data_IF_821790286721
#
_entry.id   IF_821790286721
#
_cell.length_a   1.000
_cell.length_b   1.000
_cell.length_c   1.000
_cell.angle_alpha   90.00
_cell.angle_beta   90.00
_cell.angle_gamma   90.00
#
_symmetry.space_group_name_H-M   'P 1'
#
loop_
_entity.id
_entity.type
_entity.pdbx_description
1 polymer ?
#
# COMPACT_ATOMS: atom_id res chain seq x y z
N UNK A 1 -9.74 17.62 15.21
CA UNK A 1 -10.28 18.31 16.36
C UNK A 1 -10.41 20.04 16.24
N UNK A 2 -11.25 20.35 16.83
CA UNK A 2 -12.12 22.28 17.29
C UNK A 2 -11.06 22.56 18.16
N UNK A 3 -10.30 23.43 18.28
CA UNK A 3 -10.23 24.17 19.68
C UNK A 3 -10.55 24.23 20.88
N UNK A 4 -12.12 23.52 21.04
CA UNK A 4 -12.60 23.65 21.78
C UNK A 4 -12.92 22.47 22.25
N UNK A 5 -12.42 20.95 21.82
CA UNK A 5 -12.77 20.02 21.82
C UNK A 5 -11.19 19.85 22.58
N UNK A 6 -10.10 20.19 21.82
CA UNK A 6 -8.69 20.35 23.13
C UNK A 6 -8.62 20.90 23.70
N UNK A 7 -9.35 21.71 24.28
CA UNK A 7 -9.53 22.63 25.34
C UNK A 7 -9.91 21.58 26.64
N UNK A 8 -11.26 21.20 25.82
CA UNK A 8 -11.81 20.01 26.79
C UNK A 8 -10.99 18.74 27.53
N UNK A 9 -10.57 18.42 26.40
CA UNK A 9 -9.24 17.19 26.09
C UNK A 9 -8.79 17.68 27.55
N UNK A 10 -7.74 18.69 27.35
CA UNK A 10 -6.43 18.85 28.06
C UNK A 10 -7.01 19.02 29.66
N UNK A 11 -8.32 19.72 29.99
CA UNK A 11 -9.10 20.01 31.11
C UNK A 11 -9.34 18.76 32.21
N UNK A 12 -9.55 17.66 31.03
CA UNK A 12 -10.21 16.42 31.90
C UNK A 12 -8.59 15.61 32.20
N UNK A 13 -7.71 15.65 31.19
CA UNK A 13 -6.75 14.83 31.58
C UNK A 13 -5.98 15.79 32.47
N UNK A 14 -5.68 16.90 32.83
CA UNK A 14 -5.10 17.70 33.93
C UNK A 14 -5.95 17.14 35.24
N UNK A 15 -7.19 17.21 34.80
CA UNK A 15 -8.32 16.56 36.57
C UNK A 15 -7.95 15.38 36.56
N UNK A 16 -7.89 13.98 36.01
CA UNK A 16 -7.98 12.79 35.67
C UNK A 16 -6.11 12.24 36.45
N UNK A 17 -5.20 13.51 36.15
CA UNK A 17 -3.89 13.28 36.26
C UNK A 17 -3.62 13.42 37.74
N UNK A 18 -4.89 14.73 37.91
CA UNK A 18 -4.64 14.96 39.78
C UNK A 18 -5.71 14.01 40.96
N UNK A 19 -6.38 13.04 40.04
CA UNK A 19 -6.84 12.35 40.61
C UNK A 19 -6.33 11.20 40.55
N UNK A 20 -5.35 11.15 40.31
CA UNK A 20 -4.43 9.48 40.25
C UNK A 20 -5.34 8.50 39.07
N UNK A 21 -6.68 8.67 38.47
CA UNK A 21 -6.85 7.74 37.55
C UNK A 21 -6.39 7.33 36.91
N UNK A 22 -6.47 5.53 36.38
CA UNK A 22 -5.73 5.09 35.79
C UNK A 22 -5.82 5.40 34.38
N UNK A 23 -4.84 4.63 33.53
CA UNK A 23 -4.85 5.29 32.14
C UNK A 23 -6.55 5.21 31.97
N UNK A 24 -7.43 3.90 31.65
CA UNK A 24 -8.04 3.26 31.07
C UNK A 24 -9.57 4.23 31.44
N UNK A 25 -9.19 4.59 32.80
CA UNK A 25 -10.23 5.28 33.06
C UNK A 25 -10.65 6.64 32.45
N UNK A 26 -9.09 7.51 32.25
CA UNK A 26 -8.57 8.41 32.05
C UNK A 26 -9.10 8.70 30.52
N UNK A 27 -8.58 7.87 29.64
CA UNK A 27 -9.30 7.44 28.03
C UNK A 27 -10.71 7.42 28.20
N UNK A 28 -11.59 6.88 28.59
CA UNK A 28 -12.82 6.72 28.96
C UNK A 28 -13.41 7.78 29.20
N UNK A 29 -12.81 8.99 29.98
CA UNK A 29 -13.76 9.76 30.31
C UNK A 29 -13.82 10.82 29.47
N UNK A 30 -12.02 10.94 28.29
CA UNK A 30 -11.89 11.72 27.54
C UNK A 30 -12.73 11.46 26.23
N UNK A 31 -13.24 10.33 25.60
CA UNK A 31 -13.93 9.72 24.97
C UNK A 31 -15.08 10.47 25.01
N UNK A 32 -15.74 9.90 26.00
CA UNK A 32 -17.24 10.52 26.68
C UNK A 32 -17.52 12.04 26.86
N UNK A 33 -16.09 13.08 27.55
CA UNK A 33 -16.16 14.35 27.40
C UNK A 33 -16.55 14.70 26.23
N UNK A 34 -15.28 13.80 24.93
CA UNK A 34 -15.41 14.91 23.41
C UNK A 34 -16.67 14.04 22.37
N UNK A 35 -17.32 13.59 23.23
CA UNK A 35 -18.10 12.79 22.13
C UNK A 35 -18.23 11.90 21.38
N UNK A 36 -16.99 11.29 21.86
CA UNK A 36 -16.36 10.70 20.71
C UNK A 36 -16.47 8.58 21.65
N UNK A 37 -17.64 8.57 22.52
CA UNK A 37 -17.11 7.27 23.15
C UNK A 37 -17.17 5.98 22.21
N UNK A 38 -15.83 5.59 22.11
CA UNK A 38 -15.69 4.25 21.51
C UNK A 38 -16.31 3.11 21.64
N UNK A 39 -17.21 2.39 20.84
CA UNK A 39 -18.45 1.43 20.47
C UNK A 39 -17.48 0.25 21.12
N UNK A 40 -18.68 -0.35 22.54
CA UNK A 40 -17.74 -1.53 22.95
C UNK A 40 -18.27 -2.76 22.02
N UNK A 41 -16.85 -3.48 22.24
CA UNK A 41 -17.30 -4.83 21.45
C UNK A 41 -18.52 -5.94 22.35
N UNK A 42 -18.67 -6.60 21.08
CA UNK A 42 -20.05 -7.38 21.08
C UNK A 42 -19.66 -8.13 22.11
N UNK A 43 -18.49 -8.96 22.03
CA UNK A 43 -18.04 -9.53 23.41
C UNK A 43 -17.15 -9.45 24.31
N UNK A 44 -17.50 -9.04 25.04
CA UNK A 44 -16.91 -8.25 26.45
C UNK A 44 -15.70 -8.77 26.81
N UNK A 45 -15.73 -9.78 26.54
CA UNK A 45 -14.50 -10.44 27.06
C UNK A 45 -13.33 -10.45 25.94
N UNK A 46 -13.92 -10.11 24.73
CA UNK A 46 -12.98 -9.76 23.80
C UNK A 46 -12.94 -8.49 23.27
N UNK A 47 -11.85 -7.93 23.57
CA UNK A 47 -11.38 -6.34 23.69
C UNK A 47 -10.39 -6.36 22.86
N UNK A 48 -10.44 -6.09 21.42
CA UNK A 48 -9.09 -5.19 21.40
C UNK A 48 -7.75 -4.02 21.95
N UNK A 49 -7.98 -4.47 23.69
CA UNK A 49 -7.29 -3.93 24.76
C UNK A 49 -5.74 -4.21 24.47
N UNK A 50 -5.49 -5.33 23.31
CA UNK A 50 -4.19 -6.19 23.73
C UNK A 50 -2.92 -5.49 22.79
N UNK A 51 -3.58 -4.40 22.49
CA UNK A 51 -2.16 -2.85 22.34
C UNK A 51 -2.01 -1.96 22.69
N UNK A 52 -2.74 -1.48 23.16
CA UNK A 52 -3.19 0.07 23.30
C UNK A 52 -3.04 0.19 25.24
N UNK A 53 -3.07 -0.77 25.84
CA UNK A 53 -3.27 -0.49 27.30
C UNK A 53 -2.30 -0.97 28.23
N UNK A 54 -1.01 -0.66 28.57
CA UNK A 54 -0.46 -1.93 29.83
C UNK A 54 -0.98 -1.65 30.66
N UNK A 55 -2.04 -2.35 30.92
CA UNK A 55 -3.19 -2.82 31.93
C UNK A 55 -3.25 -3.89 32.14
N UNK A 56 -2.54 -5.14 32.73
CA UNK A 56 -2.15 -6.72 33.51
C UNK A 56 -3.43 -7.21 32.84
N UNK A 57 -2.68 -7.93 31.34
CA UNK A 57 -3.09 -9.35 31.20
C UNK A 57 -3.14 -10.06 30.12
N UNK A 58 -3.24 -9.25 28.76
CA UNK A 58 -2.94 -10.00 27.77
C UNK A 58 -2.25 -8.75 26.57
N UNK A 59 -0.60 -8.57 26.83
CA UNK A 59 -0.01 -7.83 25.94
C UNK A 59 0.16 -8.61 25.03
N UNK A 60 0.12 -8.27 23.52
CA UNK A 60 0.60 -8.69 22.60
C UNK A 60 1.95 -8.57 22.19
N UNK A 61 2.54 -9.60 22.48
CA UNK A 61 4.02 -9.95 22.04
C UNK A 61 4.36 -9.72 20.54
N UNK A 62 5.62 -8.76 19.86
CA UNK A 62 6.48 -8.68 19.03
C UNK A 62 5.99 -9.34 17.82
N UNK A 63 6.43 -10.26 18.84
CA UNK A 63 6.77 -11.72 17.25
C UNK A 63 5.25 -11.75 16.76
N UNK A 64 3.91 -11.91 17.56
CA UNK A 64 2.73 -12.13 17.54
C UNK A 64 2.07 -11.10 16.65
N UNK A 65 2.25 -9.78 16.52
CA UNK A 65 2.05 -8.31 16.00
C UNK A 65 2.82 -8.69 14.64
N UNK A 66 3.71 -9.19 14.27
CA UNK A 66 4.41 -9.58 13.13
C UNK A 66 3.91 -10.49 12.71
N UNK A 67 3.56 -11.69 13.26
CA UNK A 67 2.63 -12.77 12.48
C UNK A 67 1.80 -11.77 11.56
N UNK A 68 0.51 -11.21 12.97
CA UNK A 68 -1.17 -11.16 12.76
C UNK A 68 -0.72 -9.48 11.76
N UNK A 69 0.04 -9.12 11.65
CA UNK A 69 0.06 -7.41 10.85
C UNK A 69 1.03 -7.12 10.05
N UNK A 70 2.17 -8.08 9.96
CA UNK A 70 3.78 -7.90 9.39
C UNK A 70 4.41 -6.35 9.71
N UNK A 71 3.93 -6.02 10.97
CA UNK A 71 4.28 -5.36 11.75
C UNK A 71 4.65 -5.59 13.11
N UNK A 72 5.59 -5.28 13.95
CA UNK A 72 5.26 -5.24 15.48
C UNK A 72 4.60 -4.19 16.04
N UNK A 73 4.33 -4.22 17.33
CA UNK A 73 3.18 -3.43 18.59
C UNK A 73 3.61 -2.37 17.58
N UNK A 74 5.26 -1.54 17.82
CA UNK A 74 5.59 -0.33 17.65
C UNK A 74 5.38 0.14 16.56
N UNK A 75 5.38 -0.62 15.20
CA UNK A 75 5.82 -0.39 13.81
C UNK A 75 3.42 -0.34 13.54
N UNK A 76 3.00 -0.94 14.25
CA UNK A 76 1.08 -0.42 13.94
C UNK A 76 1.14 0.72 14.85
N UNK A 77 1.22 1.38 15.59
CA UNK A 77 1.32 2.42 16.62
C UNK A 77 1.96 3.39 15.38
N UNK A 78 2.89 3.29 15.39
CA UNK A 78 4.07 4.08 14.39
C UNK A 78 3.19 4.80 12.96
N UNK A 79 3.14 3.05 12.19
CA UNK A 79 2.33 3.64 11.09
C UNK A 79 0.76 3.92 11.66
N UNK A 80 -0.23 3.87 12.27
CA UNK A 80 -1.34 4.71 12.42
C UNK A 80 -1.06 6.16 12.40
N UNK A 81 -0.02 6.73 13.46
CA UNK A 81 0.16 8.14 13.41
C UNK A 81 0.66 8.78 12.14
N UNK A 82 1.58 8.11 11.68
CA UNK A 82 2.41 8.53 10.57
C UNK A 82 1.23 8.58 9.33
N UNK A 83 0.31 7.76 9.03
CA UNK A 83 -1.14 7.84 8.26
C UNK A 83 -2.19 8.71 8.35
N UNK A 84 -1.58 9.64 9.58
CA UNK A 84 -3.32 10.61 10.43
C UNK A 84 -4.04 10.12 10.48
N UNK A 85 -4.09 8.78 10.92
CA UNK A 85 -5.79 7.87 11.26
C UNK A 85 -6.30 8.78 12.40
N UNK A 86 -7.48 8.97 12.73
CA UNK A 86 -7.57 9.14 13.46
C UNK A 86 -8.03 8.64 14.77
N UNK A 87 -7.78 9.29 16.02
CA UNK A 87 -7.40 8.47 17.35
C UNK A 87 -8.88 7.51 17.80
N UNK A 88 -10.22 8.20 17.14
CA UNK A 88 -11.62 7.39 16.99
C UNK A 88 -11.62 7.39 15.49
N UNK A 89 -11.74 6.45 14.69
CA UNK A 89 -12.68 6.38 13.18
C UNK A 89 -13.71 6.07 13.64
N UNK A 90 -15.02 7.07 12.61
CA UNK A 90 -15.86 6.88 12.50
C UNK A 90 -16.49 6.77 10.98
N UNK A 91 -16.88 5.30 11.01
CA UNK A 91 -17.47 5.03 9.36
C UNK A 91 -18.68 6.04 9.33
N UNK A 92 -19.41 5.50 8.04
CA UNK A 92 -20.40 6.12 7.47
C UNK A 92 -21.43 5.77 8.08
N UNK A 93 -21.55 3.80 8.80
CA UNK A 93 -22.85 3.74 9.71
C UNK A 93 -22.51 4.51 11.18
N UNK A 94 -21.71 5.32 11.57
CA UNK A 94 -21.37 5.73 12.72
C UNK A 94 -20.97 4.34 13.81
N UNK A 95 -20.35 3.40 12.73
CA UNK A 95 -19.12 2.24 13.76
C UNK A 95 -18.25 3.08 14.59
N UNK A 96 -17.85 2.74 15.64
CA UNK A 96 -16.50 3.37 16.42
C UNK A 96 -15.94 2.58 17.06
N UNK A 97 -14.32 3.30 16.38
CA UNK A 97 -13.59 2.40 16.38
C UNK A 97 -12.09 2.63 17.20
N UNK A 98 -11.23 2.76 17.63
CA UNK A 98 -10.39 3.27 17.98
C UNK A 98 -8.89 3.19 16.89
N UNK A 99 -8.40 4.04 16.04
CA UNK A 99 -7.50 4.08 15.10
C UNK A 99 -6.70 3.29 15.21
N UNK A 100 -5.92 2.76 16.48
CA UNK A 100 -5.33 1.33 16.48
C UNK A 100 -5.39 0.22 16.22
N UNK A 101 -6.99 0.09 16.64
CA UNK A 101 -7.88 -1.35 16.42
C UNK A 101 -8.79 -1.13 14.56
N UNK A 102 -8.74 0.06 14.33
CA UNK A 102 -8.96 0.38 12.59
C UNK A 102 -7.49 -0.49 11.50
N UNK A 103 -6.34 0.52 12.34
CA UNK A 103 -5.42 0.04 11.57
C UNK A 103 -4.77 -1.35 11.14
N UNK A 104 -5.15 -2.25 12.91
CA UNK A 104 -4.97 -3.37 13.05
C UNK A 104 -6.09 -4.71 11.69
N UNK A 105 -7.32 -4.15 12.01
CA UNK A 105 -8.18 -4.93 11.45
C UNK A 105 -8.08 -4.56 9.76
N UNK A 106 -7.19 -3.35 9.13
CA UNK A 106 -6.65 -3.28 7.63
C UNK A 106 -5.62 -4.33 7.48
N UNK A 107 -4.83 -3.96 8.59
CA UNK A 107 -3.27 -5.04 8.22
C UNK A 107 -4.11 -6.57 8.60
N UNK A 108 -4.55 -7.28 9.43
CA UNK A 108 -4.85 -8.54 9.60
C UNK A 108 -5.48 -8.78 8.22
N UNK A 109 -6.66 -8.02 7.74
CA UNK A 109 -7.37 -8.50 6.58
C UNK A 109 -6.75 -8.96 5.83
N UNK A 110 -5.28 -7.43 5.22
CA UNK A 110 -4.79 -7.40 4.00
C UNK A 110 -3.56 -8.96 4.16
N UNK A 111 -3.61 -9.44 5.44
CA UNK A 111 -2.54 -10.37 5.43
C UNK A 111 -2.79 -11.33 4.82
N UNK A 112 -3.32 -11.70 5.11
CA UNK A 112 -4.28 -13.46 4.46
C UNK A 112 -5.66 -13.51 4.24
N UNK A 113 -6.35 -14.25 3.28
CA UNK A 113 -7.92 -14.55 3.13
C UNK A 113 -8.42 -15.42 4.41
N UNK A 114 -8.70 -14.51 5.23
CA UNK A 114 -9.36 -14.88 6.49
C UNK A 114 -11.14 -14.14 6.10
N UNK A 115 -11.59 -15.19 6.99
CA UNK A 115 -13.15 -14.55 6.84
C UNK A 115 -13.52 -13.12 7.70
N UNK A 116 -14.80 -12.69 7.79
CA UNK A 116 -15.06 -11.96 8.80
C UNK A 116 -15.21 -11.98 10.40
N UNK A 117 -15.83 -13.60 9.95
CA UNK A 117 -16.35 -14.18 11.47
C UNK A 117 -15.26 -14.80 12.14
N UNK A 118 -13.89 -15.62 11.27
CA UNK A 118 -12.84 -15.56 12.03
C UNK A 118 -12.39 -14.44 12.86
N UNK A 119 -12.17 -13.36 12.88
CA UNK A 119 -11.63 -11.98 13.05
C UNK A 119 -12.56 -11.51 14.44
N UNK A 120 -13.78 -12.05 14.53
CA UNK A 120 -14.54 -11.73 15.62
C UNK A 120 -13.71 -12.36 17.05
N UNK A 121 -13.06 -13.21 17.01
CA UNK A 121 -12.03 -13.58 18.30
C UNK A 121 -11.16 -12.66 18.17
N UNK A 122 -10.45 -12.02 17.88
CA UNK A 122 -9.59 -11.34 17.72
C UNK A 122 -10.08 -9.78 18.43
N UNK A 123 -11.07 -8.70 17.45
CA UNK A 123 -11.62 -7.49 17.72
C UNK A 123 -13.18 -7.62 18.38
N UNK A 124 -13.41 -8.48 18.93
CA UNK A 124 -15.28 -8.82 19.48
C UNK A 124 -16.22 -8.13 18.96
N UNK A 125 -15.78 -7.79 17.56
CA UNK A 125 -16.76 -6.79 16.82
C UNK A 125 -17.60 -7.37 15.95
N UNK A 126 -18.79 -6.86 15.25
CA UNK A 126 -19.47 -8.46 14.70
C UNK A 126 -18.89 -8.47 13.03
N UNK A 127 -19.38 -8.99 12.55
CA UNK A 127 -18.74 -9.50 11.19
C UNK A 127 -19.29 -8.35 9.99
N UNK A 128 -20.25 -7.47 9.94
CA UNK A 128 -20.56 -6.05 9.32
C UNK A 128 -20.02 -5.00 10.10
N UNK A 129 -19.68 -5.23 10.98
CA UNK A 129 -18.67 -3.74 11.55
C UNK A 129 -17.44 -3.65 11.39
N UNK A 130 -16.80 -5.08 11.21
CA UNK A 130 -15.27 -4.98 10.97
C UNK A 130 -15.35 -4.82 9.12
N UNK A 131 -16.50 -5.41 8.36
CA UNK A 131 -16.40 -5.34 7.13
C UNK A 131 -16.36 -3.91 6.53
N UNK A 132 -17.22 -2.52 7.32
CA UNK A 132 -17.34 -1.39 7.22
C UNK A 132 -16.15 -0.56 8.04
N UNK A 133 -15.09 -1.14 8.94
CA UNK A 133 -14.69 -0.31 9.47
C UNK A 133 -13.26 -1.05 8.18
N UNK A 134 -12.86 -1.71 7.95
CA UNK A 134 -12.12 -2.53 6.74
C UNK A 134 -12.91 -1.87 5.23
N UNK A 135 -13.37 -1.53 5.07
CA UNK A 135 -13.74 -0.39 4.10
C UNK A 135 -13.26 0.86 4.20
N UNK A 136 -13.86 1.68 5.05
CA UNK A 136 -13.14 2.61 5.67
C UNK A 136 -12.21 2.99 5.56
N UNK A 137 -11.25 1.96 6.26
CA UNK A 137 -9.79 2.43 6.60
C UNK A 137 -8.97 2.28 4.97
N UNK A 138 -9.27 1.42 4.02
CA UNK A 138 -9.13 1.46 2.78
C UNK A 138 -9.44 2.85 2.03
N UNK A 139 -10.69 2.85 1.69
CA UNK A 139 -10.72 4.35 1.28
C UNK A 139 -9.91 5.34 1.94
N UNK A 140 -10.32 6.00 3.36
CA UNK A 140 -9.01 6.86 4.25
C UNK A 140 -7.70 6.59 3.96
N UNK A 141 -7.28 5.65 3.62
CA UNK A 141 -5.66 5.27 3.16
C UNK A 141 -5.51 5.48 2.16
N UNK A 142 -6.32 5.07 0.80
CA UNK A 142 -6.87 5.36 -0.98
C UNK A 142 -6.69 7.07 -0.84
N UNK A 143 -7.62 7.61 -0.34
CA UNK A 143 -8.07 8.63 -0.73
C UNK A 143 -6.86 9.57 -0.27
N UNK A 144 -6.54 9.51 1.08
CA UNK A 144 -5.08 10.45 1.39
C UNK A 144 -3.87 10.41 0.65
N UNK A 145 -3.61 9.33 0.22
CA UNK A 145 -2.03 8.94 -0.63
C UNK A 145 -2.37 8.43 -1.59
N UNK A 146 -3.41 8.99 -2.15
CA UNK A 146 -3.10 8.74 -3.97
C UNK A 146 -2.28 9.29 -4.65
N UNK A 147 -1.74 10.25 -3.81
CA UNK A 147 -0.85 11.17 -4.80
C UNK A 147 0.77 10.41 -4.38
N UNK A 148 0.41 10.12 -3.39
CA UNK A 148 2.16 9.10 -3.21
C UNK A 148 2.21 7.59 -3.69
N UNK A 149 0.91 7.18 -3.58
CA UNK A 149 0.52 6.03 -4.29
C UNK A 149 1.00 6.02 -5.71
N UNK A 150 0.19 7.34 -6.62
CA UNK A 150 0.63 7.47 -7.95
C UNK A 150 2.15 7.93 -8.00
N UNK A 151 3.13 8.69 -7.74
CA UNK A 151 3.86 8.51 -7.31
C UNK A 151 4.92 9.70 -6.83
N UNK A 152 5.76 9.06 -5.31
CA UNK A 152 5.64 9.86 -4.46
C UNK A 152 6.88 10.54 -4.66
N UNK A 153 6.84 11.83 -5.57
CA UNK A 153 7.79 12.64 -6.16
C UNK A 153 8.90 12.91 -5.29
N UNK A 154 8.41 13.48 -3.80
CA UNK A 154 9.45 13.97 -2.80
C UNK A 154 10.86 13.04 -2.68
N UNK A 155 10.65 11.75 -2.72
CA UNK A 155 11.41 10.83 -2.39
C UNK A 155 12.48 10.78 -4.11
N UNK A 156 11.46 10.46 -5.04
CA UNK A 156 12.00 10.96 -6.26
C UNK A 156 13.41 11.60 -6.60
N UNK A 157 12.74 13.27 -6.24
CA UNK A 157 13.48 14.16 -6.22
C UNK A 157 14.86 13.76 -5.51
N UNK A 158 14.62 13.40 -4.13
CA UNK A 158 15.80 13.13 -3.12
C UNK A 158 16.92 12.00 -3.69
N UNK A 159 16.38 10.96 -4.26
CA UNK A 159 17.03 10.14 -4.91
C UNK A 159 17.32 9.18 -5.97
N UNK A 160 16.89 10.24 -7.24
CA UNK A 160 16.80 9.75 -8.49
C UNK A 160 18.32 9.52 -9.04
N UNK A 161 19.38 10.31 -9.01
CA UNK A 161 20.52 10.57 -8.82
C UNK A 161 21.09 9.37 -8.10
N UNK A 162 21.19 8.84 -7.18
CA UNK A 162 21.58 7.65 -6.50
C UNK A 162 20.91 6.46 -6.98
N UNK A 163 19.80 6.67 -7.43
CA UNK A 163 19.07 5.49 -8.13
C UNK A 163 19.91 5.18 -8.87
N UNK A 164 20.25 6.02 -9.96
CA UNK A 164 21.18 5.54 -11.01
C UNK A 164 22.55 5.27 -10.98
N UNK A 165 22.90 5.79 -9.92
CA UNK A 165 24.61 5.42 -9.68
C UNK A 165 24.47 4.13 -9.36
N UNK A 166 23.60 3.32 -8.61
CA UNK A 166 23.72 2.13 -7.88
C UNK A 166 22.99 1.00 -9.45
N UNK A 167 22.12 1.24 -9.94
CA UNK A 167 22.24 0.63 -10.91
C UNK A 167 22.88 0.79 -11.99
N UNK A 168 24.00 2.04 -12.31
CA UNK A 168 25.14 2.00 -12.85
C UNK A 168 26.08 0.72 -12.61
N UNK A 169 26.22 1.02 -11.58
CA UNK A 169 27.53 0.31 -10.36
C UNK A 169 27.06 -1.27 -10.43
N UNK A 170 25.72 -1.71 -10.42
CA UNK A 170 25.18 -2.85 -10.79
C UNK A 170 25.80 -3.58 -12.08
N UNK A 171 26.04 -2.44 -12.85
CA UNK A 171 26.33 -3.45 -14.33
C UNK A 171 25.60 -2.83 -15.22
N UNK A 172 24.24 -1.63 -14.93
CA UNK A 172 23.99 -1.16 -16.26
C UNK A 172 24.92 -0.26 -17.02
N UNK A 173 25.14 -0.69 -18.53
CA UNK A 173 25.96 0.06 -19.30
C UNK A 173 25.16 1.78 -19.73
N UNK A 174 23.94 1.69 -19.13
CA UNK A 174 23.24 3.35 -18.99
C UNK A 174 23.93 3.46 -17.55
N UNK A 175 24.02 4.65 -17.56
CA UNK A 175 24.24 5.60 -16.68
C UNK A 175 23.32 6.28 -15.62
N UNK A 176 22.20 6.61 -16.26
CA UNK A 176 20.52 7.51 -16.23
C UNK A 176 19.47 6.73 -15.89
N UNK A 177 19.13 5.27 -16.01
CA UNK A 177 18.33 4.49 -15.54
C UNK A 177 18.12 4.35 -13.95
N UNK A 178 17.25 4.69 -13.56
CA UNK A 178 16.56 5.03 -12.24
C UNK A 178 15.44 4.31 -11.76
N UNK A 179 14.30 3.83 -12.53
CA UNK A 179 13.60 2.56 -12.10
C UNK A 179 13.22 1.68 -13.52
N UNK A 180 12.60 0.69 -12.69
CA UNK A 180 11.99 -0.45 -13.81
C UNK A 180 10.76 -0.32 -13.94
N UNK A 181 9.71 -0.34 -14.92
CA UNK A 181 8.60 -0.60 -15.05
C UNK A 181 8.38 -2.35 -14.91
N UNK A 182 7.26 -2.69 -14.37
CA UNK A 182 6.52 -3.90 -14.63
C UNK A 182 5.08 -3.83 -14.55
N UNK A 183 4.67 -4.98 -15.13
CA UNK A 183 3.09 -4.90 -14.81
C UNK A 183 2.60 -6.53 -13.88
N UNK A 184 1.52 -5.85 -13.20
CA UNK A 184 1.24 -7.56 -12.23
C UNK A 184 -0.34 -7.44 -12.83
N UNK A 185 -0.74 -8.71 -13.11
CA UNK A 185 -2.22 -8.92 -12.53
C UNK A 185 -2.52 -9.99 -11.75
N UNK A 186 -3.65 -9.70 -11.01
CA UNK A 186 -4.19 -9.74 -9.65
C UNK A 186 -5.66 -10.81 -10.43
N UNK A 187 -5.98 -11.89 -9.73
CA UNK A 187 -7.00 -13.20 -10.25
C UNK A 187 -8.20 -12.91 -9.50
N UNK A 188 -9.33 -12.31 -10.43
CA UNK A 188 -10.56 -12.14 -9.87
C UNK A 188 -11.78 -13.07 -10.04
N UNK A 189 -12.87 -13.13 -9.14
CA UNK A 189 -13.63 -14.40 -9.14
C UNK A 189 -14.08 -14.07 -10.73
N UNK A 190 -14.60 -15.13 -11.18
CA UNK A 190 -15.66 -14.96 -12.90
C UNK A 190 -16.89 -14.35 -12.45
N UNK A 191 -16.40 -13.08 -13.43
CA UNK A 191 -17.94 -11.84 -12.98
C UNK A 191 -18.85 -12.70 -14.00
N UNK A 192 -19.93 -12.59 -13.46
CA UNK A 192 -21.26 -12.92 -14.74
C UNK A 192 -21.30 -11.76 -15.64
N UNK A 193 -21.79 -12.68 -16.83
CA UNK A 193 -21.70 -12.01 -18.09
C UNK A 193 -22.74 -10.89 -18.11
N UNK A 194 -23.85 -10.86 -17.31
CA UNK A 194 -24.75 -9.52 -17.36
C UNK A 194 -24.52 -9.47 -15.56
N UNK A 195 -24.05 -8.31 -15.34
CA UNK A 195 -24.36 -7.68 -14.19
C UNK A 195 -25.47 -7.09 -14.17
N UNK A 196 -26.63 -6.61 -13.48
CA UNK A 196 -27.79 -6.49 -13.11
C UNK A 196 -27.00 -4.69 -13.17
N UNK A 197 -27.57 -4.00 -14.24
CA UNK A 197 -26.57 -2.18 -14.44
C UNK A 197 -26.13 -2.33 -16.02
N UNK A 198 -25.40 -3.26 -16.38
CA UNK A 198 -24.41 -3.18 -17.32
C UNK A 198 -24.95 -3.30 -18.73
N UNK A 199 -25.98 -3.26 -19.04
CA UNK A 199 -26.51 -4.03 -20.48
C UNK A 199 -25.74 -3.55 -21.44
N UNK A 200 -25.56 -4.64 -21.91
CA UNK A 200 -24.69 -4.24 -23.34
C UNK A 200 -23.06 -4.69 -23.54
N UNK A 201 -22.52 -4.56 -21.82
CA UNK A 201 -21.18 -4.57 -21.42
C UNK A 201 -20.55 -6.23 -20.85
N UNK A 202 -20.23 -6.85 -21.74
CA UNK A 202 -19.64 -8.27 -21.40
C UNK A 202 -18.35 -8.15 -20.83
N UNK A 203 -18.61 -8.19 -19.39
CA UNK A 203 -17.37 -7.61 -18.22
C UNK A 203 -16.45 -8.96 -18.29
N UNK A 204 -17.15 -10.11 -18.37
CA UNK A 204 -16.56 -11.34 -18.43
C UNK A 204 -14.99 -11.53 -19.56
N UNK A 205 -16.03 -10.67 -20.30
CA UNK A 205 -14.80 -10.62 -21.67
C UNK A 205 -13.48 -9.58 -21.80
N UNK A 206 -13.93 -8.81 -21.35
CA UNK A 206 -13.11 -7.23 -20.36
C UNK A 206 -12.26 -8.20 -19.79
N UNK A 207 -12.54 -9.11 -18.49
CA UNK A 207 -11.84 -8.98 -17.50
C UNK A 207 -10.26 -10.49 -17.69
N UNK A 208 -11.33 -11.10 -18.78
CA UNK A 208 -10.23 -12.10 -18.89
C UNK A 208 -9.20 -12.41 -19.74
N UNK A 209 -7.62 -12.36 -19.49
CA UNK A 209 -6.40 -12.05 -19.97
C UNK A 209 -6.36 -13.59 -21.06
N UNK A 210 -6.60 -13.66 -22.86
CA UNK A 210 -6.27 -14.48 -22.96
C UNK A 210 -4.81 -15.08 -22.64
N UNK A 211 -3.93 -14.08 -22.75
CA UNK A 211 -2.53 -14.35 -22.15
C UNK A 211 -2.31 -15.38 -21.13
N UNK A 212 -2.71 -15.06 -19.97
CA UNK A 212 -2.90 -15.88 -18.63
C UNK A 212 -3.72 -16.99 -18.40
N UNK A 213 -4.81 -16.86 -19.32
CA UNK A 213 -6.13 -17.98 -19.10
C UNK A 213 -6.67 -17.03 -17.97
N UNK A 214 -7.26 -16.63 -17.70
CA UNK A 214 -7.91 -15.83 -16.13
C UNK A 214 -8.10 -14.78 -16.17
N UNK A 215 -9.53 -14.45 -15.62
CA UNK A 215 -9.58 -13.40 -15.05
C UNK A 215 -9.17 -12.22 -14.20
N UNK A 216 -8.95 -11.45 -14.68
CA UNK A 216 -7.60 -10.53 -13.72
C UNK A 216 -7.81 -9.02 -13.94
N UNK A 217 -7.25 -8.34 -12.68
CA UNK A 217 -7.14 -6.86 -13.30
C UNK A 217 -6.00 -6.40 -13.08
N UNK A 218 -5.38 -5.73 -14.67
CA UNK A 218 -3.59 -5.19 -14.81
C UNK A 218 -3.03 -3.98 -13.95
N UNK A 219 -2.15 -4.31 -13.50
CA UNK A 219 -1.65 -3.04 -12.61
C UNK A 219 -0.13 -3.12 -12.93
N UNK A 220 0.34 -1.49 -13.35
CA UNK A 220 1.65 -1.57 -13.04
C UNK A 220 2.10 -0.65 -12.45
N UNK A 221 3.50 -1.08 -11.81
CA UNK A 221 4.62 -0.25 -10.92
C UNK A 221 5.71 0.01 -11.06
N UNK A 222 6.22 1.32 -11.01
CA UNK A 222 7.83 1.53 -10.89
C UNK A 222 8.85 0.96 -9.45
N UNK A 223 9.71 -0.17 -9.96
CA UNK A 223 10.64 -0.30 -8.76
C UNK A 223 11.88 0.08 -8.81
N UNK A 224 12.20 1.16 -7.56
CA UNK A 224 13.59 1.44 -7.25
C UNK A 224 14.15 0.44 -6.82
N UNK A 225 15.73 0.79 -7.04
CA UNK A 225 16.88 0.30 -6.13
C UNK A 225 16.80 -0.14 -4.66
N UNK A 226 16.31 0.95 -3.67
CA UNK A 226 16.06 0.77 -2.88
C UNK A 226 14.71 0.09 -2.22
N UNK A 227 13.96 -0.66 -3.28
CA UNK A 227 13.14 -1.75 -3.21
C UNK A 227 11.79 -1.39 -2.93
N UNK A 228 11.31 -0.35 -2.77
CA UNK A 228 10.34 0.70 -3.24
C UNK A 228 9.22 0.27 -4.64
N UNK A 229 8.23 0.49 -4.72
CA UNK A 229 6.57 0.54 -5.87
C UNK A 229 6.66 1.95 -5.88
N UNK A 230 7.82 2.74 -6.24
CA UNK A 230 7.42 4.20 -6.06
C UNK A 230 6.57 5.01 -7.34
N UNK A 231 6.19 4.19 -7.78
CA UNK A 231 4.89 4.84 -8.46
C UNK A 231 4.11 3.20 -8.70
N UNK A 232 2.68 3.67 -8.74
CA UNK A 232 1.49 2.16 -9.07
C UNK A 232 0.64 2.93 -9.67
N UNK A 233 0.04 1.90 -10.91
CA UNK A 233 -1.46 2.88 -11.38
C UNK A 233 -2.15 1.10 -11.60
N UNK A 234 -3.51 1.85 -11.50
CA UNK A 234 -4.59 0.31 -12.04
C UNK A 234 -5.88 0.93 -10.78
N UNK A 235 -6.93 -0.20 -11.45
CA UNK A 235 -6.81 -1.62 -12.08
C UNK A 235 -7.36 -1.31 -13.34
N UNK A 236 -6.70 -2.06 -14.23
CA UNK A 236 -6.87 -2.08 -15.38
C UNK A 236 -7.96 -3.33 -15.92
N UNK A 237 -8.45 -3.32 -17.52
CA UNK A 237 -8.82 -4.61 -17.52
C UNK A 237 -7.99 -5.79 -17.88
N UNK A 238 -8.16 -6.88 -17.36
CA UNK A 238 -6.67 -7.99 -17.43
C UNK A 238 -6.37 -8.34 -19.01
N UNK A 239 -7.28 -8.35 -19.99
CA UNK A 239 -7.17 -8.32 -21.57
C UNK A 239 -6.12 -7.03 -21.94
N UNK A 240 -6.02 -6.26 -21.09
CA UNK A 240 -4.77 -4.93 -21.62
C UNK A 240 -3.49 -5.55 -21.89
N UNK A 241 -2.69 -4.64 -22.78
CA UNK A 241 -1.69 -5.18 -22.89
C UNK A 241 -1.10 -4.03 -21.68
N UNK A 242 0.17 -4.50 -21.32
CA UNK A 242 1.34 -3.34 -20.25
C UNK A 242 1.80 -2.37 -21.17
N UNK A 243 1.68 -2.10 -22.13
CA UNK A 243 1.59 -0.45 -23.11
C UNK A 243 0.40 0.12 -23.02
N UNK A 244 -0.58 -0.56 -22.90
CA UNK A 244 -1.79 0.44 -22.56
C UNK A 244 -1.89 0.68 -21.26
N UNK A 245 -1.77 -0.13 -20.06
CA UNK A 245 -1.70 0.52 -18.78
C UNK A 245 -0.54 1.68 -18.89
N UNK A 246 0.56 1.98 -19.27
CA UNK A 246 1.13 2.62 -19.16
C UNK A 246 0.92 3.68 -20.19
N UNK A 247 -0.14 3.76 -21.12
CA UNK A 247 -0.68 4.82 -21.76
C UNK A 247 -1.57 5.33 -20.84
N UNK A 248 -2.39 4.93 -20.04
CA UNK A 248 -3.74 4.88 -19.80
C UNK A 248 -3.37 5.72 -17.71
N UNK A 249 -2.08 5.09 -17.36
CA UNK A 249 -1.28 5.54 -16.29
C UNK A 249 -0.78 7.25 -16.77
N UNK A 250 -1.01 7.51 -17.67
CA UNK A 250 -0.32 8.87 -18.01
C UNK A 250 0.98 9.82 -17.61
N UNK A 251 1.87 8.46 -17.33
CA UNK A 251 3.23 7.95 -16.41
C UNK A 251 4.17 9.57 -17.40
N UNK A 252 4.04 8.89 -18.54
CA UNK A 252 4.95 9.76 -19.45
C UNK A 252 4.63 11.10 -19.77
N UNK A 253 3.52 11.59 -19.58
CA UNK A 253 2.93 13.12 -19.48
C UNK A 253 2.80 13.64 -17.55
N UNK A 254 3.15 12.73 -16.93
CA UNK A 254 3.56 13.41 -15.40
C UNK A 254 5.18 13.19 -15.54
N UNK A 255 6.01 12.61 -16.42
CA UNK A 255 7.45 12.87 -16.51
C UNK A 255 7.77 14.62 -16.90
N UNK A 256 6.87 14.86 -18.21
CA UNK A 256 7.04 15.24 -18.57
C UNK A 256 6.46 17.18 -17.78
N UNK A 257 5.90 17.13 -17.29
CA UNK A 257 4.95 17.78 -16.29
C UNK A 257 6.10 18.36 -14.80
N UNK A 258 6.95 17.33 -14.97
CA UNK A 258 7.82 17.61 -13.47
C UNK A 258 8.99 17.57 -14.45
N UNK A 259 9.52 17.93 -15.47
CA UNK A 259 10.76 17.68 -16.04
C UNK A 259 12.22 17.85 -15.11
N UNK A 260 11.73 19.19 -14.93
CA UNK A 260 12.90 19.89 -13.43
C UNK A 260 13.24 18.55 -12.64
N UNK A 261 12.47 17.02 -12.51
CA UNK A 261 13.11 16.23 -11.69
C UNK A 261 13.55 15.11 -12.64
N UNK A 262 12.86 14.67 -13.68
CA UNK A 262 12.93 13.87 -14.59
C UNK A 262 13.82 13.71 -15.51
N UNK A 263 14.14 14.71 -16.05
CA UNK A 263 15.16 15.42 -17.35
C UNK A 263 16.33 14.50 -17.63
N UNK A 264 17.06 13.93 -17.96
CA UNK A 264 18.11 13.39 -18.15
C UNK A 264 17.93 11.96 -17.60
N UNK A 265 17.02 11.45 -17.23
CA UNK A 265 16.71 10.07 -16.73
C UNK A 265 15.87 9.34 -17.45
N UNK A 266 15.79 7.96 -17.50
CA UNK A 266 15.11 7.14 -17.78
C UNK A 266 14.60 5.98 -17.02
N UNK A 267 13.45 5.27 -17.31
CA UNK A 267 12.85 3.74 -16.80
C UNK A 267 13.36 2.99 -18.09
N UNK A 268 14.02 1.46 -17.42
CA UNK A 268 14.24 0.57 -18.60
C UNK A 268 13.20 -0.67 -18.32
N UNK A 269 12.57 -0.37 -19.68
CA UNK A 269 11.22 -1.72 -19.31
C UNK A 269 11.66 -2.82 -20.22
N UNK A 270 10.88 -3.89 -20.47
CA UNK A 270 10.73 -4.82 -21.52
C UNK A 270 10.53 -4.74 -22.91
N UNK A 271 11.43 -5.78 -23.96
CA UNK A 271 10.62 -5.12 -25.18
C UNK A 271 9.39 -4.92 -25.49
N UNK A 272 8.52 -4.90 -24.40
CA UNK A 272 7.16 -4.80 -25.42
C UNK A 272 6.78 -3.55 -24.52
N UNK A 273 7.77 -2.37 -23.42
CA UNK A 273 7.62 -0.76 -23.28
C UNK A 273 8.21 -0.39 -24.60
N UNK A 274 7.28 0.69 -25.35
CA UNK A 274 7.64 1.70 -26.17
C UNK A 274 9.18 2.51 -25.96
N UNK A 275 9.83 2.55 -26.98
CA UNK A 275 11.07 3.50 -26.64
C UNK A 275 10.83 4.93 -26.44
N UNK A 276 10.75 5.73 -26.03
CA UNK A 276 10.52 6.96 -25.97
C UNK A 276 12.04 8.18 -24.95
N UNK A 277 11.18 9.48 -25.16
CA UNK A 277 12.11 10.79 -24.45
C UNK A 277 12.32 9.88 -22.55
N UNK A 278 11.23 9.43 -22.08
CA UNK A 278 11.49 8.51 -20.50
C UNK A 278 11.48 7.21 -20.43
N UNK A 279 11.55 6.25 -21.73
CA UNK A 279 11.74 4.95 -21.71
C UNK A 279 12.67 4.25 -22.68
N UNK A 280 13.76 3.74 -21.99
CA UNK A 280 14.34 2.94 -23.17
C UNK A 280 13.86 1.61 -23.09
N UNK A 281 14.42 0.68 -24.34
CA UNK A 281 13.75 -1.09 -23.40
C UNK A 281 14.64 -1.68 -24.46
N UNK A 282 14.80 -3.08 -24.09
CA UNK A 282 15.90 -4.03 -24.59
C UNK A 282 15.90 -3.86 -26.38
N UNK A 283 16.77 -4.43 -26.72
CA UNK A 283 16.46 -4.38 -28.54
C UNK A 283 15.79 -5.57 -28.82
N UNK A 284 14.92 -5.56 -29.84
CA UNK A 284 14.19 -6.89 -30.36
C UNK A 284 14.88 -8.13 -31.42
N UNK A 285 14.14 -8.48 -31.38
CA UNK A 285 14.55 -9.87 -32.87
C UNK A 285 15.08 -11.19 -32.50
N UNK A 286 16.01 -12.25 -33.22
CA UNK A 286 16.38 -13.03 -32.91
C UNK A 286 17.18 -13.18 -33.40
N UNK A 287 18.16 -12.66 -34.63
CA UNK A 287 19.36 -12.09 -34.88
C UNK A 287 19.95 -10.65 -34.44
N UNK A 288 20.05 -10.66 -33.23
CA UNK A 288 20.49 -9.49 -32.52
C UNK A 288 22.07 -9.79 -32.55
N UNK A 289 23.41 -8.76 -32.74
CA UNK A 289 24.53 -8.95 -33.06
C UNK A 289 24.91 -8.55 -31.57
N UNK A 290 26.43 -9.18 -31.17
CA UNK A 290 27.17 -9.45 -30.16
C UNK A 290 26.94 -8.06 -29.05
N UNK A 291 26.94 -7.04 -29.96
CA UNK A 291 26.67 -5.82 -29.03
C UNK A 291 25.42 -5.38 -28.16
N UNK A 292 24.18 -5.43 -28.83
CA UNK A 292 22.92 -5.79 -27.98
C UNK A 292 23.04 -7.08 -27.43
N UNK A 293 23.28 -8.28 -28.05
CA UNK A 293 22.94 -9.04 -27.00
C UNK A 293 23.89 -8.57 -25.64
N UNK A 294 24.98 -8.24 -25.59
CA UNK A 294 26.15 -7.93 -24.42
C UNK A 294 25.10 -6.96 -24.01
N UNK A 295 24.52 -6.29 -23.85
CA UNK A 295 23.54 -5.01 -23.80
C UNK A 295 22.68 -5.36 -23.54
N UNK A 296 21.55 -6.62 -24.27
CA UNK A 296 20.70 -6.94 -23.42
C UNK A 296 20.87 -7.92 -21.52
N UNK A 297 21.84 -8.49 -21.77
CA UNK A 297 22.46 -9.59 -21.09
C UNK A 297 22.63 -8.48 -19.74
N UNK A 298 23.44 -7.54 -19.81
CA UNK A 298 23.75 -6.66 -19.14
C UNK A 298 22.15 -6.22 -18.42
N UNK A 299 21.49 -5.60 -18.59
CA UNK A 299 20.69 -4.75 -18.55
C UNK A 299 19.09 -5.70 -17.87
N UNK A 300 19.43 -7.02 -18.00
CA UNK A 300 18.59 -8.33 -17.92
C UNK A 300 18.71 -8.38 -16.64
N UNK A 301 20.24 -8.57 -16.09
CA UNK A 301 20.87 -9.30 -15.03
C UNK A 301 20.30 -7.98 -13.89
N UNK A 302 20.25 -6.59 -14.36
CA UNK A 302 20.33 -5.54 -13.05
C UNK A 302 18.49 -5.72 -12.88
N UNK A 303 17.94 -5.89 -13.96
CA UNK A 303 16.67 -5.49 -13.71
C UNK A 303 16.37 -6.64 -12.82
N UNK A 304 16.34 -7.82 -13.08
CA UNK A 304 16.02 -9.31 -12.53
C UNK A 304 15.05 -8.87 -10.87
N UNK A 305 16.28 -8.19 -9.84
CA UNK A 305 14.85 -7.76 -8.58
C UNK A 305 13.77 -7.13 -9.10
N UNK A 306 13.66 -6.89 -9.97
CA UNK A 306 12.38 -6.19 -10.31
C UNK A 306 10.70 -6.67 -10.01
N UNK A 307 11.12 -7.98 -10.71
CA UNK A 307 9.67 -8.95 -10.24
C UNK A 307 9.55 -9.29 -8.55
N UNK A 308 10.39 -8.94 -7.61
CA UNK A 308 10.79 -9.46 -6.68
C UNK A 308 9.63 -8.76 -5.72
N UNK A 309 8.99 -7.03 -6.28
CA UNK A 309 8.06 -6.46 -5.65
C UNK A 309 6.94 -6.85 -5.52
N UNK A 310 6.35 -7.05 -6.53
CA UNK A 310 4.89 -7.95 -6.66
C UNK A 310 4.98 -9.25 -5.80
N UNK A 311 6.18 -10.22 -6.30
CA UNK A 311 5.82 -11.04 -5.25
C UNK A 311 6.23 -11.03 -3.76
N UNK A 312 6.74 -9.71 -3.49
CA UNK A 312 6.52 -9.01 -2.11
C UNK A 312 5.48 -9.00 -1.65
N UNK A 313 4.70 -8.01 -2.27
CA UNK A 313 3.27 -7.42 -2.06
C UNK A 313 2.20 -8.92 -1.84
N UNK A 314 2.25 -9.82 -2.61
CA UNK A 314 1.72 -10.88 -2.99
C UNK A 314 1.63 -11.57 -1.66
N UNK A 315 3.18 -12.04 -1.03
CA UNK A 315 3.80 -12.72 0.06
C UNK A 315 3.03 -11.97 1.34
N UNK A 316 3.37 -10.51 1.57
CA UNK A 316 3.16 -9.78 2.09
C UNK A 316 1.52 -10.16 2.92
N UNK A 317 0.96 -9.48 1.69
CA UNK A 317 -1.11 -9.61 1.76
C UNK A 317 -1.49 -10.56 0.93
N UNK A 318 -1.77 -11.67 1.11
CA UNK A 318 -1.96 -12.62 0.55
C UNK A 318 -3.90 -12.33 0.05
N UNK A 319 -4.39 -11.71 0.99
CA UNK A 319 -5.71 -11.43 0.74
C UNK A 319 -5.82 -11.17 -0.79
N UNK A 320 -5.25 -10.31 -1.34
CA UNK A 320 -5.13 -9.78 -2.94
C UNK A 320 -4.76 -11.15 -4.17
N UNK A 321 -4.19 -11.97 -3.68
CA UNK A 321 -4.09 -12.91 -4.44
C UNK A 321 -4.98 -14.08 -4.63
N UNK A 322 -6.00 -14.20 -3.02
CA UNK A 322 -6.92 -15.19 -3.08
C UNK A 322 -8.18 -14.89 -3.79
N UNK A 323 -8.59 -15.24 -5.33
CA UNK A 323 -9.29 -14.87 -5.96
C UNK A 323 -10.57 -14.72 -5.64
N UNK A 324 -10.96 -15.56 -4.96
CA UNK A 324 -12.45 -15.99 -4.29
C UNK A 324 -12.50 -15.20 -3.38
N UNK A 325 -12.05 -14.18 -2.75
CA UNK A 325 -12.59 -12.41 -2.48
C UNK A 325 -12.20 -11.55 -2.83
N UNK A 326 -11.46 -11.47 -4.67
CA UNK A 326 -11.63 -10.50 -5.06
C UNK A 326 -12.71 -10.54 -6.22
N UNK A 327 -13.78 -9.79 -5.79
CA UNK A 327 -15.37 -9.64 -6.35
C UNK A 327 -15.16 -8.78 -6.83
N UNK A 328 -14.96 -8.33 -7.99
CA UNK A 328 -15.81 -7.14 -8.63
C UNK A 328 -16.86 -7.08 -8.58
N UNK A 329 -17.45 -5.97 -8.49
CA UNK A 329 -18.83 -4.88 -8.39
C UNK A 329 -19.12 -5.08 -6.87
N UNK A 330 -18.79 -6.43 -6.00
CA UNK A 330 -19.48 -6.51 -4.88
C UNK A 330 -18.04 -6.28 -3.62
N UNK A 331 -16.55 -5.57 -4.03
CA UNK A 331 -15.79 -5.46 -3.60
C UNK A 331 -14.89 -4.30 -4.28
N UNK A 332 -14.10 -3.48 -3.39
CA UNK A 332 -13.40 -2.40 -4.09
C UNK A 332 -12.03 -3.29 -4.38
N UNK A 333 -11.73 -4.07 -5.08
CA UNK A 333 -10.89 -5.02 -5.21
C UNK A 333 -9.51 -3.81 -5.80
N UNK A 334 -10.12 -2.89 -6.79
CA UNK A 334 -8.73 -1.80 -7.26
C UNK A 334 -7.77 -0.95 -6.05
N UNK A 335 -8.58 -0.29 -4.90
CA UNK A 335 -8.17 0.20 -3.90
C UNK A 335 -7.85 -0.78 -3.20
N UNK A 336 -8.27 -1.94 -2.87
CA UNK A 336 -7.06 -2.66 -1.81
C UNK A 336 -5.84 -3.35 -2.17
N UNK A 337 -5.90 -3.00 -3.33
CA UNK A 337 -4.66 -3.54 -4.50
C UNK A 337 -3.59 -2.33 -4.41
N UNK A 338 -3.98 -1.31 -4.48
CA UNK A 338 -3.51 -0.08 -3.97
C UNK A 338 -2.92 0.17 -3.01
N UNK A 339 -3.64 0.31 -1.96
CA UNK A 339 -3.30 -0.04 -0.52
C UNK A 339 -2.65 -1.11 -0.09
N UNK A 340 -2.52 -2.20 -0.56
CA UNK A 340 -1.65 -3.65 -0.17
C UNK A 340 -0.31 -2.94 -0.64
N UNK A 341 -0.12 -2.48 -2.10
CA UNK A 341 1.41 -2.17 -2.48
C UNK A 341 1.51 -0.98 -1.32
N UNK A 342 1.04 -0.08 -1.03
CA UNK A 342 1.62 1.22 0.09
C UNK A 342 1.84 0.57 1.03
N UNK A 343 1.25 -0.44 1.41
CA UNK A 343 1.91 -0.95 3.03
C UNK A 343 2.92 -1.70 2.45
N UNK A 344 2.72 -2.49 1.43
CA UNK A 344 4.32 -3.34 1.08
C UNK A 344 5.41 -2.34 0.97
N UNK A 345 5.50 -0.57 0.68
CA UNK A 345 6.10 0.04 0.98
C UNK A 345 6.48 0.87 2.37
N UNK A 346 5.58 0.86 2.87
CA UNK A 346 5.30 1.38 4.85
C UNK A 346 6.45 0.07 5.22
N UNK A 347 6.19 -1.39 4.90
CA UNK A 347 6.93 -2.09 4.92
C UNK A 347 8.16 -2.53 5.24
N UNK A 348 8.74 -1.94 3.59
CA UNK A 348 9.94 -1.94 3.33
C UNK A 348 10.58 -0.84 4.27
N UNK A 349 10.41 0.54 4.05
CA UNK A 349 10.61 1.47 4.97
C UNK A 349 11.16 1.49 6.54
N UNK A 350 9.61 0.81 7.20
CA UNK A 350 9.96 0.12 8.45
C UNK A 350 11.27 -0.79 9.17
N UNK A 351 11.15 -1.46 8.05
CA UNK A 351 12.48 -2.77 8.27
C UNK A 351 13.59 -2.58 7.66
N UNK A 352 13.56 -1.67 7.20
CA UNK A 352 15.21 -0.83 6.85
C UNK A 352 15.50 -1.55 5.52
N UNK A 353 14.56 -2.03 4.84
CA UNK A 353 15.02 -2.79 3.31
C UNK A 353 14.37 -3.81 3.07
N UNK A 354 14.31 -4.17 1.88
CA UNK A 354 13.99 -6.09 1.05
C UNK A 354 14.85 -6.56 0.43
N UNK A 355 14.88 -7.49 -0.14
CA UNK A 355 15.63 -8.48 -1.16
C UNK A 355 16.10 -7.37 -2.30
N UNK A 356 15.58 -6.76 -2.78
CA UNK A 356 15.71 -5.25 -3.71
C UNK A 356 16.40 -4.93 -3.18
N UNK A 357 16.26 -4.11 -1.97
CA UNK A 357 17.08 -2.82 -1.58
C UNK A 357 18.66 -3.06 -0.73
N UNK A 358 18.67 -4.76 -0.84
CA UNK A 358 20.25 -5.41 -0.22
C UNK A 358 20.54 -5.76 -1.86
N UNK A 359 20.10 -6.39 -2.87
CA UNK A 359 20.71 -6.55 -4.12
C UNK A 359 21.12 -5.14 -4.53
N UNK A 360 21.03 -4.00 -4.61
CA UNK A 360 21.27 -2.75 -4.75
C UNK A 360 22.08 -2.32 -4.32
N UNK A 361 22.18 -2.82 -2.93
CA UNK A 361 23.13 -2.30 -1.74
C UNK A 361 22.70 -1.10 -1.67
N UNK A 362 21.21 -0.75 -1.22
CA UNK A 362 20.49 1.12 -0.86
C UNK A 362 19.36 0.91 0.14
N UNK A 363 19.52 1.37 0.82
CA UNK A 363 18.55 1.30 2.42
C UNK A 363 17.60 2.25 1.76
N UNK A 364 16.30 2.01 1.83
CA UNK A 364 14.90 2.46 1.60
C UNK A 364 14.81 3.84 2.83
N UNK A 365 14.11 5.09 2.53
CA UNK A 365 14.08 6.29 2.99
C UNK A 365 13.64 5.77 4.44
N UNK A 366 13.65 6.04 5.47
CA UNK A 366 12.94 5.78 6.61
C UNK A 366 11.30 5.27 6.49
N UNK A 367 10.61 5.11 7.64
CA UNK A 367 9.06 4.89 7.21
C UNK A 367 8.33 6.82 7.59
N UNK A 368 8.98 7.13 8.73
CA UNK A 368 8.95 8.73 8.46
C UNK A 368 9.06 9.55 7.55
N UNK A 369 9.97 9.36 6.73
CA UNK A 369 10.46 10.32 5.30
C UNK A 369 9.62 9.35 4.29
N UNK A 370 9.35 8.50 4.14
CA UNK A 370 8.41 8.40 3.18
C UNK A 370 7.00 8.27 3.24
N UNK A 371 6.68 8.92 4.68
CA UNK A 371 5.02 9.25 4.78
C UNK A 371 5.32 10.43 4.98
N UNK A 372 5.91 11.39 4.44
CA UNK A 372 5.71 12.78 5.27
C UNK A 372 5.25 13.45 3.56
N UNK A 373 4.43 14.35 3.73
CA UNK A 373 3.51 15.14 3.05
C UNK A 373 4.06 15.89 2.06
N UNK A 374 4.54 16.87 1.32
CA UNK A 374 4.96 18.16 0.60
C UNK A 374 4.15 18.88 1.29
N UNK A 375 3.00 19.17 1.91
CA UNK A 375 2.02 20.12 2.53
C UNK A 375 3.24 20.17 4.11
N UNK A 376 3.81 19.44 4.70
CA UNK A 376 4.49 19.67 5.94
C UNK A 376 5.63 21.15 6.09
N UNK A 377 5.95 21.25 4.87
CA UNK A 377 6.88 22.39 4.73
C UNK A 377 6.48 23.81 4.93
N UNK A 378 5.08 23.94 5.04
CA UNK A 378 4.48 25.33 4.77
C UNK A 378 3.56 25.63 6.18
N UNK A 379 4.13 25.20 7.36
CA UNK A 379 3.58 25.72 8.94
C UNK A 379 4.46 25.64 9.86
#
# INVERSE_FOLDING_TARGET
>A
MSTAESDLALRVYKWAKRKKLNLATTTMLLEFGLGLPVERPLIPVVSFEELTTGIKGRDMRDADAVLSFRFDVSGVLELTSLLGVPNVVITSSRDRVTGVEAMAILLKRLRYPITFYDMLSTFGRSREQLCRIFNHMIQFVYTTWRDHIYCNKRIVRARIAQYARVIQAKGSPLSNVWAFPDGTKIETCRISASANGAVGLNLQKRTYSGHKRMHCLNFQGLTTPDGLCIHFFGPLEGSRHDVTVLRISQLQEYFEANSNIFNGYYIYGDPAYPISKWIVSSYKGNNLDEQRQRFNTAMSRVRQGVEWNFGRMKNLWGFTTYKMQQKIMLSNVGAVVLVAMFMTNCNCCYHGGNQISSYFGMDPPTLKEYLTSEFSDIV
#
